data_IF_681374409187
#
_entry.id   IF_681374409187
#
_cell.length_a   1.000
_cell.length_b   1.000
_cell.length_c   1.000
_cell.angle_alpha   90.00
_cell.angle_beta   90.00
_cell.angle_gamma   90.00
#
_symmetry.space_group_name_H-M   'P 1'
#
loop_
_entity.id
_entity.type
_entity.pdbx_description
1 polymer ?
#
# COMPACT_ATOMS: atom_id res chain seq x y z
N UNK A 1 26.16 32.66 52.84
CA UNK A 1 25.90 31.51 53.85
C UNK A 1 25.05 30.27 54.08
N UNK A 2 25.89 29.55 54.22
CA UNK A 2 25.57 28.60 55.39
C UNK A 2 24.82 27.71 54.76
N UNK A 3 24.75 26.05 54.93
CA UNK A 3 25.44 25.28 55.39
C UNK A 3 25.19 23.85 54.84
N UNK A 4 25.75 22.92 54.86
CA UNK A 4 26.06 21.68 54.79
C UNK A 4 24.84 21.00 56.17
N UNK A 5 24.52 20.20 55.86
CA UNK A 5 25.50 18.23 56.50
C UNK A 5 24.44 16.96 55.76
N UNK A 6 24.67 16.34 55.39
CA UNK A 6 25.52 15.09 55.30
C UNK A 6 25.19 14.24 56.40
N UNK A 7 25.06 12.87 56.52
CA UNK A 7 24.72 11.62 57.06
C UNK A 7 23.25 10.44 56.95
N UNK A 8 23.14 9.90 55.87
CA UNK A 8 24.15 8.53 56.33
C UNK A 8 23.94 7.49 55.64
N UNK A 9 25.02 5.94 55.32
CA UNK A 9 24.83 4.69 55.05
C UNK A 9 24.22 3.82 56.07
N UNK A 10 23.28 2.95 55.51
CA UNK A 10 23.67 1.24 56.14
C UNK A 10 23.13 0.51 55.41
N UNK A 11 24.10 -0.17 55.13
CA UNK A 11 24.01 -1.55 54.46
C UNK A 11 23.63 -2.88 55.01
N UNK A 12 22.51 -3.52 54.91
CA UNK A 12 22.65 -4.82 55.17
C UNK A 12 22.25 -5.74 54.41
N UNK A 13 23.40 -6.86 53.97
CA UNK A 13 23.50 -7.58 53.35
C UNK A 13 22.82 -9.64 54.33
N UNK A 14 22.17 -9.89 53.58
CA UNK A 14 21.84 -11.12 54.29
C UNK A 14 21.52 -12.64 52.94
N UNK A 15 22.67 -12.96 52.92
CA UNK A 15 22.39 -14.09 52.47
C UNK A 15 21.74 -15.50 52.55
N UNK A 16 20.78 -16.44 52.01
CA UNK A 16 20.15 -17.74 52.90
C UNK A 16 20.22 -18.57 51.80
N UNK A 17 20.55 -19.41 51.29
CA UNK A 17 21.28 -20.85 51.16
C UNK A 17 19.81 -21.87 51.08
N UNK A 18 20.31 -22.58 49.82
CA UNK A 18 20.02 -23.90 49.03
C UNK A 18 19.18 -24.71 50.63
N UNK A 19 18.74 -25.47 49.74
CA UNK A 19 17.95 -26.96 49.86
C UNK A 19 17.77 -27.64 48.62
N UNK A 20 18.71 -28.37 48.06
CA UNK A 20 18.36 -29.55 47.47
C UNK A 20 17.55 -30.72 48.04
N UNK A 21 16.48 -31.38 47.26
CA UNK A 21 16.23 -33.40 47.93
C UNK A 21 16.03 -33.60 46.53
N UNK A 22 16.16 -34.67 46.35
CA UNK A 22 16.47 -35.32 45.23
C UNK A 22 15.51 -36.76 45.36
N UNK A 23 15.08 -37.58 45.00
CA UNK A 23 14.56 -38.64 45.12
C UNK A 23 13.04 -38.74 44.63
N UNK A 24 12.60 -39.39 43.66
CA UNK A 24 12.90 -40.76 42.68
C UNK A 24 11.83 -41.55 42.17
N UNK A 25 11.36 -41.85 40.69
CA UNK A 25 10.66 -43.20 40.35
C UNK A 25 9.42 -43.67 40.55
N UNK A 26 9.38 -43.61 38.81
CA UNK A 26 7.71 -43.96 38.54
C UNK A 26 7.55 -44.17 36.65
N UNK A 27 8.17 -45.04 36.19
CA UNK A 27 7.92 -44.76 34.70
C UNK A 27 6.35 -45.08 34.43
N UNK A 28 5.39 -44.01 33.69
CA UNK A 28 4.87 -44.80 32.44
C UNK A 28 4.57 -43.92 31.62
N UNK A 29 5.10 -45.32 29.89
CA UNK A 29 4.61 -44.07 28.77
C UNK A 29 3.04 -44.05 28.75
N UNK A 30 2.83 -43.13 28.18
CA UNK A 30 1.54 -43.08 27.16
C UNK A 30 1.56 -41.65 26.28
N UNK A 31 2.07 -41.80 25.06
CA UNK A 31 2.55 -41.08 23.87
C UNK A 31 1.17 -40.63 23.55
N UNK A 32 0.89 -39.59 23.64
CA UNK A 32 -0.07 -38.42 22.92
C UNK A 32 0.88 -37.52 22.62
N UNK A 33 1.24 -37.54 20.65
CA UNK A 33 1.78 -36.43 20.36
C UNK A 33 0.69 -35.62 20.33
N UNK A 34 0.63 -34.74 21.07
CA UNK A 34 0.08 -33.16 20.45
C UNK A 34 0.97 -32.69 19.84
N UNK A 35 0.72 -32.05 18.46
CA UNK A 35 1.41 -31.04 17.62
C UNK A 35 0.79 -30.01 18.42
N UNK A 36 2.43 -29.23 19.31
CA UNK A 36 2.17 -28.48 19.95
C UNK A 36 3.08 -27.24 18.49
N UNK A 37 1.85 -27.27 17.60
CA UNK A 37 2.29 -25.96 16.64
C UNK A 37 2.78 -24.76 17.71
N UNK A 38 4.22 -24.70 17.29
CA UNK A 38 5.23 -23.38 18.19
C UNK A 38 4.66 -22.44 17.05
N UNK A 39 3.66 -21.47 18.13
CA UNK A 39 3.01 -20.29 17.83
C UNK A 39 4.02 -19.34 18.59
N UNK A 40 5.13 -19.60 18.13
CA UNK A 40 6.10 -18.19 18.30
C UNK A 40 5.20 -16.68 18.46
N UNK A 41 5.17 -16.68 19.56
CA UNK A 41 4.67 -15.06 19.90
C UNK A 41 4.96 -13.92 19.48
N UNK A 42 4.68 -13.71 18.58
CA UNK A 42 4.95 -12.21 17.30
C UNK A 42 5.15 -11.14 18.28
N UNK A 43 6.30 -10.64 18.47
CA UNK A 43 6.62 -9.02 19.21
C UNK A 43 7.34 -8.30 18.44
N UNK A 44 7.07 -7.34 19.00
CA UNK A 44 8.53 -5.90 18.05
C UNK A 44 7.46 -5.11 17.28
N UNK A 45 7.94 -3.94 16.70
CA UNK A 45 7.62 -2.94 16.11
C UNK A 45 8.03 -2.97 14.76
N UNK A 46 6.68 -2.60 13.68
CA UNK A 46 7.12 -2.69 12.35
C UNK A 46 6.94 -1.06 11.89
N UNK A 47 7.44 -0.60 11.20
CA UNK A 47 6.73 0.57 10.26
C UNK A 47 6.93 0.65 8.95
N UNK A 48 5.74 0.43 8.64
CA UNK A 48 5.45 0.00 6.68
C UNK A 48 5.39 1.39 6.17
N UNK A 49 5.84 2.19 5.15
CA UNK A 49 5.80 3.60 4.47
C UNK A 49 6.10 3.38 3.29
N UNK A 50 5.09 4.44 2.45
CA UNK A 50 4.87 4.75 0.86
C UNK A 50 4.26 4.66 0.21
N UNK A 51 3.34 4.06 -0.62
CA UNK A 51 2.27 4.06 -1.55
C UNK A 51 1.38 4.55 -0.86
N UNK A 52 0.54 5.57 -0.99
CA UNK A 52 -1.01 5.92 -0.65
C UNK A 52 -2.03 5.07 -1.32
N UNK A 53 -1.80 4.29 -2.26
CA UNK A 53 -2.35 3.36 -3.07
C UNK A 53 -2.63 2.01 -2.15
N UNK A 54 -1.53 1.46 -1.82
CA UNK A 54 -1.64 0.29 -0.72
C UNK A 54 -1.97 0.78 0.51
N UNK A 55 -2.07 1.91 1.14
CA UNK A 55 -2.16 1.88 2.58
C UNK A 55 -3.36 1.79 3.22
N UNK A 56 -4.68 1.85 2.07
CA UNK A 56 -6.22 1.32 2.92
C UNK A 56 -6.03 -0.53 3.18
N UNK A 57 -5.24 -1.00 2.63
CA UNK A 57 -5.44 -2.09 2.63
C UNK A 57 -3.73 -2.48 3.75
N UNK A 58 -3.00 -1.91 3.59
CA UNK A 58 -1.77 -2.09 4.75
C UNK A 58 -2.45 -1.95 6.03
N UNK A 59 -3.15 -0.67 5.93
CA UNK A 59 -3.62 -0.50 7.17
C UNK A 59 -5.11 -1.28 8.01
N UNK A 60 -5.80 -1.55 7.22
CA UNK A 60 -6.84 -2.57 7.41
C UNK A 60 -6.00 -4.16 8.20
N UNK A 61 -5.11 -4.60 6.80
CA UNK A 61 -4.60 -6.15 7.29
C UNK A 61 -3.44 -5.65 9.02
N UNK A 62 -2.87 -4.43 8.82
CA UNK A 62 -2.10 -4.11 9.83
C UNK A 62 -3.07 -4.48 11.24
N UNK A 63 -4.56 -3.80 11.51
CA UNK A 63 -5.17 -3.36 12.73
C UNK A 63 -6.10 -4.66 12.81
N UNK A 64 -6.35 -5.95 12.00
CA UNK A 64 -6.51 -7.11 12.01
C UNK A 64 -5.11 -8.30 12.23
N UNK A 65 -4.28 -7.73 11.92
CA UNK A 65 -2.91 -8.83 12.30
C UNK A 65 -2.62 -8.49 13.82
N UNK A 66 -2.44 -7.18 14.44
CA UNK A 66 -2.29 -6.61 15.60
C UNK A 66 -3.41 -7.03 16.44
N UNK A 67 -4.63 -7.12 16.17
CA UNK A 67 -5.89 -7.92 17.25
C UNK A 67 -5.04 -9.67 17.28
N UNK A 68 -4.55 -9.99 16.31
CA UNK A 68 -4.40 -11.35 16.67
C UNK A 68 -3.16 -11.22 17.34
N UNK A 69 -2.22 -10.46 17.39
CA UNK A 69 -0.57 -10.54 17.86
C UNK A 69 -0.61 -9.20 18.82
N UNK A 70 -1.04 -8.89 19.64
CA UNK A 70 -1.22 -7.76 20.35
C UNK A 70 -0.20 -7.53 21.24
N UNK A 71 1.31 -8.24 21.04
CA UNK A 71 2.52 -7.80 20.83
C UNK A 71 3.37 -7.60 19.54
N UNK A 72 2.46 -7.36 19.26
CA UNK A 72 3.19 -6.41 17.86
C UNK A 72 2.40 -5.03 17.28
N UNK A 73 3.55 -4.04 17.42
CA UNK A 73 2.67 -2.80 16.86
C UNK A 73 3.08 -2.84 15.62
N UNK A 74 2.13 -1.80 14.62
CA UNK A 74 2.34 -1.70 13.39
C UNK A 74 2.02 -0.63 13.10
N UNK A 75 2.51 0.36 12.20
CA UNK A 75 2.14 1.95 12.13
C UNK A 75 2.94 2.08 10.23
N UNK A 76 1.48 2.37 9.49
CA UNK A 76 1.51 1.93 8.15
C UNK A 76 1.16 3.63 7.60
N UNK A 77 2.50 4.36 7.10
CA UNK A 77 2.61 5.96 6.56
C UNK A 77 2.48 5.49 5.00
N UNK A 78 1.81 7.01 4.73
CA UNK A 78 1.93 7.44 3.38
C UNK A 78 3.19 8.09 2.68
N UNK A 79 3.07 8.73 1.81
CA UNK A 79 4.44 9.34 1.48
C UNK A 79 5.21 9.10 -0.38
N UNK A 80 4.37 8.02 -0.70
CA UNK A 80 4.42 7.88 -2.48
C UNK A 80 5.38 6.71 -2.25
N UNK A 81 5.84 5.58 -3.06
CA UNK A 81 5.94 4.72 -4.04
C UNK A 81 7.53 5.33 -3.59
N UNK A 82 7.83 6.04 -4.42
CA UNK A 82 9.45 6.13 -4.33
C UNK A 82 9.94 6.66 -3.01
N UNK A 83 8.99 7.32 -1.56
CA UNK A 83 9.19 7.02 -0.42
C UNK A 83 9.97 6.06 0.46
N UNK A 84 8.22 4.98 0.12
CA UNK A 84 8.67 4.36 0.11
C UNK A 84 10.16 3.09 0.11
N UNK A 85 10.04 3.16 -1.30
CA UNK A 85 11.66 2.01 -1.51
C UNK A 85 12.37 2.80 -1.29
N UNK A 86 12.65 4.18 -1.27
CA UNK A 86 14.26 4.88 -0.76
C UNK A 86 14.38 4.47 1.23
N UNK A 87 13.24 4.30 1.90
CA UNK A 87 13.37 4.35 2.92
C UNK A 87 13.82 3.06 3.57
N UNK A 88 13.19 1.70 2.85
CA UNK A 88 13.03 0.71 3.25
C UNK A 88 14.53 -0.21 2.54
N UNK A 89 14.92 0.91 1.08
CA UNK A 89 16.65 0.61 0.92
C UNK A 89 17.75 1.02 1.62
N UNK A 90 17.11 2.17 2.89
CA UNK A 90 18.03 2.75 3.28
C UNK A 90 18.21 2.04 4.81
N UNK A 91 16.93 1.00 5.23
CA UNK A 91 16.78 0.35 6.32
C UNK A 91 16.11 0.98 7.28
N UNK A 92 15.35 1.98 7.23
CA UNK A 92 14.76 3.54 7.77
C UNK A 92 13.56 3.03 8.14
N UNK A 93 12.86 1.62 7.67
CA UNK A 93 11.42 1.06 7.89
C UNK A 93 11.44 -0.03 7.18
N UNK A 94 11.07 -1.30 7.88
CA UNK A 94 10.92 -2.87 7.75
C UNK A 94 10.25 -2.95 6.52
N UNK A 95 9.64 -1.84 6.24
CA UNK A 95 8.23 -2.53 5.20
C UNK A 95 8.32 -1.43 4.06
N UNK A 96 8.66 -1.25 2.87
CA UNK A 96 8.70 -0.19 1.92
C UNK A 96 7.45 -0.37 1.02
N UNK A 97 6.21 0.39 0.95
CA UNK A 97 5.21 0.04 0.12
C UNK A 97 5.48 0.57 -1.40
N UNK A 98 4.83 0.02 -2.64
CA UNK A 98 5.31 0.95 -3.68
C UNK A 98 4.18 0.27 -4.62
N UNK A 99 3.64 1.06 -5.89
CA UNK A 99 2.52 0.82 -6.76
C UNK A 99 3.68 0.75 -8.22
N UNK A 100 5.30 0.39 -8.03
CA UNK A 100 6.12 0.34 -8.53
C UNK A 100 7.36 -0.70 -8.48
N UNK A 101 7.99 -1.35 -9.24
CA UNK A 101 9.02 -2.13 -9.53
C UNK A 101 10.00 -1.08 -8.88
N UNK A 102 11.29 -1.61 -8.16
CA UNK A 102 12.20 -0.81 -7.30
C UNK A 102 13.10 -0.15 -8.79
N UNK A 103 13.20 -1.11 -9.67
CA UNK A 103 13.97 -0.99 -11.14
C UNK A 103 13.07 0.29 -11.97
N UNK A 104 12.00 0.17 -11.66
CA UNK A 104 11.41 1.25 -12.64
C UNK A 104 11.98 3.08 -11.76
N UNK A 105 12.15 2.88 -10.53
CA UNK A 105 13.17 4.40 -9.72
C UNK A 105 14.53 4.16 -10.30
N UNK A 106 14.83 3.05 -10.89
CA UNK A 106 16.44 3.14 -11.09
C UNK A 106 16.95 2.55 -9.73
N UNK A 107 16.53 1.97 -9.11
CA UNK A 107 16.87 1.69 -7.62
C UNK A 107 17.60 0.27 -8.03
N UNK A 108 19.02 -0.03 -7.27
CA UNK A 108 19.35 -0.97 -7.26
C UNK A 108 18.74 -1.92 -6.14
N UNK A 109 17.85 -2.81 -6.83
CA UNK A 109 16.90 -4.15 -6.07
C UNK A 109 17.68 -5.25 -5.76
N UNK A 110 18.60 -5.41 -5.94
CA UNK A 110 19.89 -6.73 -5.52
C UNK A 110 19.27 -6.83 -4.06
N UNK A 111 19.63 -5.78 -3.17
CA UNK A 111 19.02 -5.91 -1.50
C UNK A 111 17.77 -5.83 -1.24
N UNK A 112 16.61 -5.82 -2.07
CA UNK A 112 15.34 -5.48 -1.75
C UNK A 112 14.61 -6.82 -2.08
N UNK A 113 14.00 -7.68 -1.29
CA UNK A 113 12.97 -8.94 -1.82
C UNK A 113 11.13 -7.98 -1.82
N UNK A 114 11.15 -8.40 -3.26
CA UNK A 114 9.64 -8.08 -3.31
C UNK A 114 8.59 -8.84 -3.08
N UNK A 115 7.42 -8.48 -2.16
CA UNK A 115 6.52 -9.18 -2.08
C UNK A 115 5.20 -8.52 -2.86
N UNK A 116 4.89 -9.41 -3.72
CA UNK A 116 3.03 -8.46 -4.84
C UNK A 116 2.14 -9.28 -3.79
N UNK A 117 1.72 -8.21 -2.91
CA UNK A 117 0.53 -8.45 -1.84
C UNK A 117 -0.48 -8.49 -2.62
N UNK A 118 -1.33 -7.45 -3.40
CA UNK A 118 -2.29 -7.40 -4.55
C UNK A 118 -1.74 -6.76 -5.55
N UNK A 119 -3.19 -6.53 -6.54
CA UNK A 119 -3.14 -5.41 -7.72
C UNK A 119 -4.24 -4.60 -7.71
N UNK A 120 -4.20 -3.22 -8.50
CA UNK A 120 -4.96 -2.56 -7.93
C UNK A 120 -5.24 -1.74 -9.53
N UNK A 121 -6.38 -1.44 -10.56
CA UNK A 121 -6.38 -0.55 -11.21
C UNK A 121 -5.98 0.87 -11.09
N UNK A 122 -6.01 1.78 -11.66
CA UNK A 122 -5.66 3.03 -11.66
C UNK A 122 -6.55 3.70 -12.95
N UNK A 123 -7.60 4.86 -12.37
CA UNK A 123 -8.30 5.61 -13.70
C UNK A 123 -8.33 6.88 -12.74
N UNK A 124 -8.85 7.89 -14.43
CA UNK A 124 -9.17 9.28 -13.96
C UNK A 124 -10.27 9.29 -13.04
N UNK A 125 -10.73 9.96 -12.80
CA UNK A 125 -11.75 10.57 -11.67
C UNK A 125 -12.10 11.65 -11.64
N UNK A 126 -12.99 11.86 -11.92
CA UNK A 126 -13.55 13.83 -11.91
C UNK A 126 -15.11 13.87 -11.15
N UNK A 127 -14.94 15.13 -10.46
CA UNK A 127 -15.97 15.45 -10.07
C UNK A 127 -17.23 15.13 -10.91
N UNK A 128 -18.46 14.92 -9.70
CA UNK A 128 -19.74 14.19 -9.96
C UNK A 128 -20.45 15.20 -10.66
N UNK A 129 -19.93 16.19 -10.84
CA UNK A 129 -20.88 17.50 -11.86
C UNK A 129 -20.20 17.47 -13.04
N UNK A 130 -19.24 17.19 -13.24
CA UNK A 130 -18.79 17.34 -14.89
C UNK A 130 -19.56 16.20 -15.58
N UNK A 131 -20.29 14.84 -15.58
CA UNK A 131 -21.30 14.09 -16.11
C UNK A 131 -20.89 13.40 -17.09
N UNK A 132 -19.18 13.66 -17.07
CA UNK A 132 -19.01 12.53 -18.58
C UNK A 132 -18.31 11.05 -17.49
N UNK A 133 -18.64 10.14 -18.03
CA UNK A 133 -18.19 8.45 -17.89
C UNK A 133 -17.61 7.63 -18.47
N UNK A 134 -16.92 8.49 -20.06
CA UNK A 134 -15.96 7.62 -20.46
C UNK A 134 -15.43 8.80 -21.30
N UNK A 135 -13.92 8.91 -21.77
CA UNK A 135 -13.22 9.48 -22.33
C UNK A 135 -12.20 8.30 -23.28
N UNK A 136 -12.22 9.20 -24.03
CA UNK A 136 -10.85 8.86 -25.36
C UNK A 136 -9.75 9.11 -24.42
N UNK A 137 -8.50 8.00 -25.10
CA UNK A 137 -6.83 8.13 -24.12
C UNK A 137 -6.94 9.47 -24.51
N UNK A 138 -6.71 9.86 -26.51
CA UNK A 138 -6.26 11.00 -26.90
C UNK A 138 -6.57 12.07 -26.10
N UNK A 139 -8.34 11.90 -25.66
CA UNK A 139 -8.73 13.19 -25.57
C UNK A 139 -8.10 13.55 -23.85
N UNK A 140 -7.97 12.38 -23.20
CA UNK A 140 -7.19 12.26 -21.17
C UNK A 140 -5.75 13.20 -21.53
N UNK A 141 -5.04 12.59 -22.79
CA UNK A 141 -4.09 13.17 -22.81
C UNK A 141 -3.88 14.59 -22.84
N UNK A 142 -4.80 14.85 -23.82
CA UNK A 142 -5.04 16.60 -24.10
C UNK A 142 -5.65 17.36 -23.14
N UNK A 143 -6.30 16.84 -22.24
CA UNK A 143 -6.99 17.20 -20.47
C UNK A 143 -5.88 17.54 -19.97
N UNK A 144 -5.18 16.13 -19.10
CA UNK A 144 -3.86 16.19 -18.25
C UNK A 144 -2.90 17.65 -19.20
N UNK A 145 -2.92 17.45 -20.40
CA UNK A 145 -1.36 18.09 -20.79
C UNK A 145 -1.53 19.56 -21.18
N UNK A 146 -3.14 20.00 -20.72
CA UNK A 146 -3.33 21.88 -20.77
C UNK A 146 -3.68 21.76 -22.18
N UNK A 147 -4.07 20.86 -22.92
CA UNK A 147 -4.38 20.95 -24.28
C UNK A 147 -5.96 21.77 -24.42
N UNK A 148 -6.80 20.79 -23.29
CA UNK A 148 -8.48 20.61 -23.58
C UNK A 148 -7.93 21.30 -22.02
N UNK A 149 -8.94 22.76 -22.08
CA UNK A 149 -9.21 23.10 -20.48
C UNK A 149 -10.75 23.47 -19.98
N UNK A 150 -11.20 22.71 -20.82
CA UNK A 150 -12.75 22.86 -20.36
C UNK A 150 -13.49 21.95 -20.97
N UNK A 151 -14.67 21.26 -20.34
CA UNK A 151 -15.29 19.75 -20.40
C UNK A 151 -16.47 20.10 -21.34
N UNK A 152 -17.34 21.40 -21.70
CA UNK A 152 -17.49 21.90 -23.22
C UNK A 152 -17.29 21.37 -23.86
N UNK A 153 -15.59 20.84 -24.36
CA UNK A 153 -15.03 20.57 -25.44
C UNK A 153 -14.89 19.02 -25.60
N UNK A 154 -15.61 18.42 -24.27
CA UNK A 154 -15.68 16.72 -24.79
C UNK A 154 -17.29 16.82 -24.36
N UNK A 155 -18.33 17.74 -25.07
CA UNK A 155 -19.47 17.19 -24.48
C UNK A 155 -20.41 17.58 -22.97
N UNK A 156 -19.51 17.94 -21.91
CA UNK A 156 -19.47 17.98 -21.17
C UNK A 156 -20.31 19.65 -20.47
N UNK A 157 -20.18 19.91 -19.55
CA UNK A 157 -20.96 21.65 -18.62
C UNK A 157 -19.75 22.58 -19.22
N UNK A 158 -20.24 23.74 -19.68
CA UNK A 158 -19.32 24.92 -19.56
C UNK A 158 -18.69 25.05 -18.61
N UNK A 159 -17.95 24.08 -17.88
CA UNK A 159 -17.09 24.00 -16.50
C UNK A 159 -15.36 24.05 -17.18
N UNK A 160 -14.27 25.27 -16.56
CA UNK A 160 -13.11 24.89 -16.63
C UNK A 160 -12.53 23.47 -16.08
N UNK A 161 -11.35 22.75 -16.63
CA UNK A 161 -11.11 22.03 -15.91
C UNK A 161 -10.14 22.38 -15.03
N UNK A 162 -10.06 21.51 -13.94
CA UNK A 162 -9.11 21.86 -12.72
C UNK A 162 -8.73 20.71 -12.27
N UNK A 163 -6.87 20.59 -12.85
CA UNK A 163 -6.28 19.13 -12.77
C UNK A 163 -5.76 19.00 -11.10
N UNK A 164 -5.31 17.86 -10.57
CA UNK A 164 -5.24 17.34 -9.52
C UNK A 164 -4.11 16.11 -9.84
N UNK A 165 -2.93 16.70 -9.60
CA UNK A 165 -1.92 15.93 -9.54
C UNK A 165 -1.49 15.34 -8.33
N UNK A 166 -0.24 14.70 -8.41
CA UNK A 166 0.96 14.24 -7.39
C UNK A 166 1.57 14.30 -7.90
N UNK A 167 2.50 14.37 -6.57
CA UNK A 167 4.65 14.95 -6.83
C UNK A 167 5.29 13.10 -7.67
N UNK A 168 6.50 13.69 -8.11
CA UNK A 168 7.01 12.75 -8.65
C UNK A 168 7.35 11.42 -7.70
N UNK A 169 6.98 11.40 -6.27
CA UNK A 169 7.13 10.01 -5.67
C UNK A 169 6.58 9.36 -5.26
N UNK A 170 5.29 9.74 -5.88
CA UNK A 170 3.50 9.37 -6.16
C UNK A 170 4.23 7.79 -7.26
N UNK A 171 3.95 6.61 -6.59
CA UNK A 171 3.37 5.51 -7.62
C UNK A 171 2.97 5.56 -8.75
N UNK A 172 1.69 5.81 -7.90
CA UNK A 172 -0.07 6.24 -8.87
C UNK A 172 0.16 7.11 -9.96
N UNK A 173 0.87 7.92 -9.66
CA UNK A 173 1.08 9.28 -10.99
C UNK A 173 2.36 8.52 -12.18
N UNK A 174 3.18 7.51 -11.83
CA UNK A 174 3.80 7.44 -12.36
C UNK A 174 3.26 5.93 -13.60
N UNK A 175 2.86 5.06 -12.89
CA UNK A 175 1.45 4.52 -13.19
C UNK A 175 0.78 5.29 -14.34
N UNK A 176 0.09 5.79 -13.49
CA UNK A 176 -1.08 6.69 -14.29
C UNK A 176 -0.59 7.42 -16.01
N UNK A 177 0.71 8.46 -15.77
CA UNK A 177 1.60 8.84 -16.70
C UNK A 177 2.11 8.21 -18.12
N UNK A 178 2.47 6.76 -17.51
CA UNK A 178 2.73 5.57 -18.42
C UNK A 178 1.78 4.97 -18.88
N UNK A 179 0.82 4.45 -18.26
CA UNK A 179 -0.02 3.76 -19.28
C UNK A 179 -1.31 4.25 -19.60
N UNK A 180 -1.77 5.71 -18.57
CA UNK A 180 -3.18 6.29 -19.48
C UNK A 180 -2.69 7.65 -19.80
N UNK A 181 -1.39 7.83 -19.93
CA UNK A 181 -0.67 9.33 -20.94
C UNK A 181 0.08 9.19 -21.73
N UNK A 182 0.54 7.65 -21.94
CA UNK A 182 1.17 7.34 -23.19
C UNK A 182 2.88 8.49 -22.65
N UNK A 183 2.67 8.29 -21.42
CA UNK A 183 4.26 8.91 -20.67
C UNK A 183 4.20 10.32 -20.78
N UNK A 184 3.50 11.17 -21.16
CA UNK A 184 3.06 12.63 -21.27
C UNK A 184 3.39 12.60 -19.76
N UNK A 185 3.87 14.20 -19.85
CA UNK A 185 3.84 14.89 -18.42
C UNK A 185 3.06 15.88 -17.94
N UNK A 186 1.72 15.52 -17.32
CA UNK A 186 0.68 16.41 -16.84
C UNK A 186 1.30 18.09 -16.39
N UNK A 187 0.57 18.81 -17.22
CA UNK A 187 0.48 20.10 -17.20
C UNK A 187 -0.05 20.49 -15.00
N UNK A 188 0.71 21.53 -15.29
CA UNK A 188 0.71 22.39 -13.75
C UNK A 188 -0.76 22.27 -13.55
N UNK A 189 -1.10 21.58 -12.29
CA UNK A 189 -2.64 21.65 -11.16
C UNK A 189 -1.97 21.56 -9.71
N UNK A 190 -2.97 21.53 -9.12
CA UNK A 190 -3.20 21.13 -7.57
C UNK A 190 -2.27 19.92 -7.63
N UNK A 191 -1.14 19.75 -6.63
CA UNK A 191 -0.58 18.68 -6.26
C UNK A 191 -0.57 18.33 -4.96
N UNK A 192 -1.03 16.97 -4.75
CA UNK A 192 -1.57 16.65 -2.99
C UNK A 192 -0.58 14.83 -3.13
N UNK A 193 0.05 14.62 -2.06
CA UNK A 193 0.70 13.85 -1.76
C UNK A 193 0.11 12.54 -1.52
N UNK A 194 -1.38 12.58 -0.84
CA UNK A 194 -2.00 11.42 -0.35
C UNK A 194 -3.41 11.53 -1.21
N UNK A 195 -3.44 10.30 -1.89
CA UNK A 195 -5.00 9.83 -2.51
C UNK A 195 -6.06 10.22 -2.13
N UNK A 196 -6.24 10.14 -0.18
CA UNK A 196 -7.54 10.29 0.13
C UNK A 196 -7.58 11.65 -0.34
N UNK A 197 -6.59 12.87 0.08
CA UNK A 197 -6.86 14.01 -0.15
C UNK A 197 -7.30 14.32 -1.56
N UNK A 198 -6.08 13.88 -2.69
CA UNK A 198 -6.58 13.74 -4.14
C UNK A 198 -8.18 14.00 -4.22
N UNK A 199 -8.89 12.60 -4.08
CA UNK A 199 -10.13 12.39 -3.48
C UNK A 199 -11.70 13.30 -3.16
N UNK A 200 -10.63 13.87 -2.12
CA UNK A 200 -11.52 14.87 -1.73
C UNK A 200 -11.55 16.38 -2.35
N UNK A 201 -10.54 16.51 -2.99
CA UNK A 201 -10.27 18.21 -3.96
C UNK A 201 -11.45 17.85 -5.00
N UNK A 202 -10.92 16.69 -5.71
CA UNK A 202 -11.89 16.13 -6.79
C UNK A 202 -13.46 15.93 -6.75
N UNK A 203 -13.97 15.58 -5.61
CA UNK A 203 -15.68 15.11 -4.97
C UNK A 203 -15.46 16.75 -4.26
N UNK A 204 -14.72 18.10 -4.03
CA UNK A 204 -15.43 19.14 -3.54
C UNK A 204 -15.16 20.29 -4.61
N UNK A 205 -14.25 20.56 -6.13
CA UNK A 205 -14.06 21.21 -6.83
C UNK A 205 -14.74 20.89 -7.70
N UNK A 206 -15.63 22.18 -8.41
CA UNK A 206 -16.55 21.43 -9.59
C UNK A 206 -15.21 21.42 -11.01
N UNK A 207 -15.44 20.88 -11.53
CA UNK A 207 -14.77 20.71 -12.78
C UNK A 207 -13.41 20.05 -12.50
N UNK A 208 -13.14 19.57 -11.41
CA UNK A 208 -11.93 18.59 -11.06
C UNK A 208 -11.89 17.40 -11.67
N UNK A 209 -10.40 17.05 -12.58
CA UNK A 209 -10.05 15.73 -12.77
C UNK A 209 -8.81 15.02 -12.45
N UNK A 210 -8.61 14.36 -11.38
CA UNK A 210 -7.68 13.55 -11.11
C UNK A 210 -7.32 11.84 -11.41
N UNK A 211 -6.84 11.17 -10.49
CA UNK A 211 -6.25 9.25 -11.04
C UNK A 211 -6.00 9.30 -9.17
N UNK A 212 -7.32 8.21 -9.52
CA UNK A 212 -7.50 7.43 -7.92
C UNK A 212 -6.97 5.89 -8.13
N UNK A 213 -6.55 5.10 -7.53
CA UNK A 213 -6.29 3.57 -7.41
C UNK A 213 -7.86 3.41 -6.90
N UNK A 214 -8.29 2.09 -7.84
CA UNK A 214 -9.80 1.83 -7.63
C UNK A 214 -10.34 1.58 -5.91
N UNK A 215 -9.35 1.29 -5.21
CA UNK A 215 -9.70 1.38 -3.66
C UNK A 215 -10.32 2.50 -3.50
N UNK A 216 -9.93 4.06 -3.93
CA UNK A 216 -10.60 4.91 -3.33
C UNK A 216 -12.24 5.19 -4.32
N UNK A 217 -12.30 4.39 -5.14
CA UNK A 217 -13.76 4.52 -6.27
C UNK A 217 -14.70 4.03 -5.38
N UNK A 218 -15.18 3.28 -4.53
CA UNK A 218 -15.86 2.26 -3.44
C UNK A 218 -16.71 2.71 -3.60
N UNK A 219 -16.59 4.13 -2.96
CA UNK A 219 -17.74 4.59 -2.22
C UNK A 219 -18.81 5.86 -2.91
N UNK A 220 -18.06 6.17 -4.45
CA UNK A 220 -18.92 6.77 -5.29
C UNK A 220 -19.24 8.32 -5.10
N UNK A 221 -18.45 8.80 -4.84
CA UNK A 221 -18.26 10.19 -4.12
C UNK A 221 -17.44 11.11 -5.31
N UNK A 222 -16.60 10.46 -6.11
CA UNK A 222 -16.28 10.85 -7.61
C UNK A 222 -16.24 9.69 -8.48
N UNK A 223 -16.47 10.20 -9.67
CA UNK A 223 -16.91 9.38 -11.01
C UNK A 223 -16.21 9.28 -11.71
N UNK A 224 -15.53 7.52 -11.66
CA UNK A 224 -14.36 7.10 -12.26
C UNK A 224 -14.53 6.87 -14.07
N UNK A 225 -13.80 7.58 -14.37
CA UNK A 225 -13.99 7.13 -16.34
C UNK A 225 -13.47 5.86 -16.70
N UNK A 226 -14.14 5.55 -17.55
CA UNK A 226 -13.78 4.76 -18.85
C UNK A 226 -13.27 5.16 -19.88
N UNK A 227 -12.00 4.31 -20.16
CA UNK A 227 -11.24 4.62 -21.13
C UNK A 227 -11.36 3.91 -22.60
N UNK A 228 -11.70 4.30 -23.23
CA UNK A 228 -11.99 4.26 -24.75
C UNK A 228 -13.06 3.19 -24.52
N UNK A 229 -14.03 3.43 -23.89
CA UNK A 229 -15.28 2.40 -23.59
C UNK A 229 -14.89 1.11 -23.01
N UNK A 230 -13.68 1.21 -22.20
CA UNK A 230 -13.15 -0.37 -21.43
C UNK A 230 -13.89 0.71 -19.71
N UNK A 231 -14.08 0.08 -19.33
CA UNK A 231 -14.73 0.35 -18.00
C UNK A 231 -13.83 -0.22 -17.23
N UNK A 232 -13.24 1.01 -15.91
CA UNK A 232 -12.54 0.52 -15.20
C UNK A 232 -13.26 -1.01 -13.54
N UNK A 233 -13.02 -1.75 -14.15
CA UNK A 233 -13.24 -2.33 -13.04
C UNK A 233 -12.35 -3.97 -13.13
N UNK A 234 -12.48 -4.46 -11.93
CA UNK A 234 -11.57 -5.53 -11.27
C UNK A 234 -11.77 -6.77 -12.53
N UNK A 235 -12.71 -6.72 -12.95
CA UNK A 235 -12.65 -7.95 -14.15
C UNK A 235 -11.74 -7.89 -15.35
N UNK A 236 -11.82 -6.54 -16.07
CA UNK A 236 -11.25 -5.48 -16.93
C UNK A 236 -9.83 -5.77 -16.76
N UNK A 237 -9.37 -5.45 -15.69
CA UNK A 237 -8.41 -5.52 -15.02
C UNK A 237 -7.59 -6.84 -15.09
N UNK A 238 -8.30 -7.94 -14.29
CA UNK A 238 -7.58 -9.35 -14.31
C UNK A 238 -8.05 -9.94 -16.01
N UNK A 239 -7.97 -9.40 -16.35
CA UNK A 239 -8.04 -9.89 -18.38
C UNK A 239 -6.84 -9.15 -19.09
N UNK A 240 -6.35 -8.13 -18.80
CA UNK A 240 -5.92 -6.73 -19.02
C UNK A 240 -6.71 -6.11 -19.77
N UNK A 241 -7.67 -6.18 -19.90
CA UNK A 241 -8.87 -5.44 -21.35
C UNK A 241 -8.64 -3.93 -20.61
N UNK A 242 -8.88 -3.84 -19.30
CA UNK A 242 -8.31 -2.18 -18.71
C UNK A 242 -6.53 -2.22 -18.47
N UNK A 243 -5.87 -1.57 -19.01
CA UNK A 243 -4.39 -1.80 -19.31
C UNK A 243 -3.68 -1.02 -18.47
N UNK A 244 -4.24 0.24 -17.21
CA UNK A 244 -3.75 0.94 -16.47
C UNK A 244 -3.99 0.55 -14.85
N UNK A 245 -3.19 -0.54 -14.57
CA UNK A 245 -3.17 -1.41 -13.29
C UNK A 245 -1.49 -1.32 -12.64
N UNK A 246 -1.48 -1.84 -11.53
CA UNK A 246 -0.05 -1.80 -10.89
C UNK A 246 -0.10 -3.17 -9.86
N UNK A 247 0.66 -3.54 -9.55
CA UNK A 247 1.26 -4.29 -8.23
C UNK A 247 1.05 -3.45 -7.36
N UNK A 248 0.61 -4.00 -6.12
CA UNK A 248 0.86 -2.82 -4.85
C UNK A 248 2.34 -4.36 -4.43
N UNK A 249 3.22 -3.94 -3.88
CA UNK A 249 4.52 -4.26 -3.68
C UNK A 249 4.91 -4.00 -2.08
N UNK A 250 4.94 -4.55 -1.27
CA UNK A 250 5.71 -4.55 -0.26
C UNK A 250 6.92 -4.90 0.08
N UNK A 251 8.43 -4.38 -0.28
CA UNK A 251 9.24 -4.18 -0.31
C UNK A 251 10.10 -4.81 1.40
N UNK A 252 11.02 -5.26 1.46
CA UNK A 252 11.62 -5.49 2.83
C UNK A 252 13.30 -5.40 2.02
N UNK A 253 13.87 -5.19 3.01
CA UNK A 253 15.47 -4.93 2.96
C UNK A 253 16.05 -6.61 3.30
N UNK A 254 16.41 -7.39 2.20
CA UNK A 254 16.66 -8.55 2.55
C UNK A 254 15.49 -9.46 2.86
N UNK A 255 15.60 -10.73 2.85
CA UNK A 255 14.60 -11.61 3.75
C UNK A 255 13.97 -10.77 4.50
N UNK A 256 12.75 -10.94 4.83
CA UNK A 256 11.75 -10.77 6.31
C UNK A 256 12.14 -11.86 7.21
N UNK A 257 12.06 -11.04 8.41
CA UNK A 257 11.67 -12.72 9.74
C UNK A 257 10.91 -12.19 10.52
N UNK A 258 10.62 -12.91 11.66
CA UNK A 258 10.10 -12.48 13.01
C UNK A 258 8.25 -12.18 12.39
N UNK A 259 8.40 -11.03 13.06
CA UNK A 259 6.82 -10.48 13.06
C UNK A 259 6.67 -9.70 11.57
N UNK A 260 7.81 -9.14 10.93
CA UNK A 260 7.75 -8.64 9.66
C UNK A 260 7.29 -9.45 8.83
N UNK A 261 8.08 -10.68 8.52
CA UNK A 261 7.66 -12.24 7.95
C UNK A 261 6.21 -12.50 8.26
N UNK A 262 6.08 -12.75 9.47
CA UNK A 262 4.58 -12.82 10.01
C UNK A 262 3.10 -12.40 9.52
N UNK A 263 3.75 -10.80 9.42
CA UNK A 263 2.44 -9.61 9.00
C UNK A 263 2.65 -10.16 6.97
N UNK A 264 3.42 -10.16 6.61
CA UNK A 264 3.74 -10.20 4.81
C UNK A 264 2.86 -11.82 4.61
N UNK A 265 3.57 -12.65 6.02
CA UNK A 265 2.69 -13.80 5.39
C UNK A 265 1.11 -14.22 5.44
N UNK A 266 0.63 -13.22 6.55
CA UNK A 266 -0.72 -12.63 6.86
C UNK A 266 -1.11 -11.92 5.93
N UNK A 267 -0.41 -11.06 4.98
CA UNK A 267 -1.49 -10.08 3.83
C UNK A 267 -1.36 -11.26 2.96
N UNK A 268 -0.57 -12.01 2.48
CA UNK A 268 -0.80 -13.07 1.44
C UNK A 268 -1.81 -14.64 2.49
N UNK A 269 -2.34 -14.24 3.39
CA UNK A 269 -2.97 -15.83 3.65
C UNK A 269 -4.58 -15.56 3.02
N UNK A 270 -5.18 -16.88 2.74
CA UNK A 270 -6.57 -16.30 2.25
C UNK A 270 -7.54 -15.93 2.71
N UNK A 271 -7.17 -15.92 4.25
CA UNK A 271 -8.50 -14.88 4.75
C UNK A 271 -8.33 -13.64 4.30
N UNK A 272 -6.83 -12.78 4.62
CA UNK A 272 -6.84 -11.70 4.17
C UNK A 272 -7.20 -11.21 2.10
N UNK A 273 -6.53 -12.25 1.46
CA UNK A 273 -6.78 -12.35 0.59
C UNK A 273 -8.16 -12.33 -0.77
N UNK A 274 -9.12 -13.05 0.16
CA UNK A 274 -10.41 -13.17 0.08
C UNK A 274 -11.87 -11.82 0.55
N UNK A 275 -10.91 -12.03 1.59
CA UNK A 275 -11.76 -10.47 2.49
C UNK A 275 -11.45 -9.07 2.50
N UNK A 276 -10.29 -8.69 3.09
CA UNK A 276 -9.67 -7.85 2.89
C UNK A 276 -9.02 -6.95 2.01
N UNK A 277 -8.50 -7.58 0.89
CA UNK A 277 -8.02 -7.02 -0.55
C UNK A 277 -9.84 -6.72 -1.49
N UNK A 278 -10.45 -7.92 -1.54
CA UNK A 278 -11.72 -7.25 -2.61
C UNK A 278 -12.51 -6.79 -2.04
N UNK A 279 -12.79 -6.43 -0.64
CA UNK A 279 -13.28 -5.50 0.29
C UNK A 279 -13.08 -3.72 0.07
N UNK A 280 -11.33 -3.97 0.01
CA UNK A 280 -11.16 -2.53 -0.47
C UNK A 280 -10.56 -2.14 -1.74
N UNK A 281 -11.11 -3.10 -2.94
CA UNK A 281 -11.38 -2.44 -4.07
C UNK A 281 -10.03 -3.06 -5.16
N UNK A 282 -8.73 -4.18 -3.96
CA UNK A 282 -7.96 -4.09 -4.64
C UNK A 282 -8.42 -5.87 -5.46
N UNK A 283 -7.25 -6.16 -6.21
CA UNK A 283 -7.49 -7.72 -6.62
C UNK A 283 -5.84 -8.65 -6.42
N UNK A 284 -6.41 -9.87 -5.73
CA UNK A 284 -5.91 -11.53 -5.00
C UNK A 284 -4.47 -11.27 -6.72
N UNK A 285 -3.32 -11.29 -6.51
CA UNK A 285 -2.30 -11.42 -7.65
C UNK A 285 -2.43 -12.96 -7.56
N UNK A 286 -3.21 -14.02 -7.58
CA UNK A 286 -3.34 -15.32 -8.30
C UNK A 286 -4.77 -15.10 -9.02
N UNK A 287 -5.71 -14.12 -8.98
CA UNK A 287 -6.60 -13.89 -9.69
C UNK A 287 -6.34 -13.17 -11.70
N UNK A 288 -5.30 -12.77 -11.50
CA UNK A 288 -4.65 -12.00 -12.70
C UNK A 288 -4.66 -13.27 -13.55
N UNK A 289 -5.07 -13.06 -14.78
CA UNK A 289 -4.71 -13.65 -16.00
C UNK A 289 -4.04 -12.85 -17.02
N UNK A 290 -3.31 -12.01 -16.71
CA UNK A 290 -1.94 -11.55 -16.92
C UNK A 290 -0.92 -11.17 -16.03
N UNK A 291 0.42 -11.17 -16.75
CA UNK A 291 1.12 -10.82 -15.84
C UNK A 291 2.35 -9.46 -16.34
N UNK A 292 2.61 -8.83 -15.83
CA UNK A 292 3.82 -7.36 -16.52
C UNK A 292 5.15 -7.36 -15.03
N UNK A 293 5.88 -7.59 -16.39
CA UNK A 293 7.26 -7.29 -15.73
C UNK A 293 7.72 -5.78 -15.45
N UNK A 294 8.84 -5.89 -14.60
CA UNK A 294 9.58 -3.87 -14.31
C UNK A 294 9.71 -3.12 -15.94
N UNK A 295 9.79 -4.21 -16.61
CA UNK A 295 10.04 -3.27 -18.04
C UNK A 295 8.88 -3.15 -18.86
N UNK A 296 7.90 -3.22 -17.77
CA UNK A 296 6.23 -2.67 -18.48
C UNK A 296 5.90 -3.81 -19.77
N UNK A 297 6.56 -5.07 -19.82
CA UNK A 297 5.78 -6.19 -20.99
C UNK A 297 4.85 -7.11 -19.88
N UNK A 298 3.85 -7.45 -20.77
CA UNK A 298 2.50 -7.66 -20.64
C UNK A 298 2.39 -9.11 -21.24
N UNK A 299 2.59 -10.41 -20.45
CA UNK A 299 2.16 -11.50 -21.16
C UNK A 299 0.77 -12.50 -20.43
N UNK A 300 0.39 -13.46 -20.79
CA UNK A 300 -0.65 -14.15 -20.18
C UNK A 300 -0.16 -15.07 -19.73
N UNK A 301 -0.88 -15.43 -18.16
CA UNK A 301 -0.27 -16.26 -17.52
C UNK A 301 -1.07 -17.84 -17.99
#
# INVERSE_FOLDING_TARGET
MKSLKNFGLVSILAAFMVIMAACGGGANKDQSKQNAKNQGTNTGSIVSSGSTALQPLASAAAEEFMNKNPKVSIQVNGGGSGTGLSQVAQGAVQIGNSDLFAEEKGMDASQLVDHKVAVVGITAAVNPKVGIKDIKKADLIKVFTGKITNWKELGGPDQKITLVNRPDSSGTRAVFNKLALDGATPAEGITEDASNTVKKIINETPGAIGYLAFSYLTDNTVTPLSIDGVAPTEENVKTGKFPVWAYEHAYTKGEATGSVKAFLDYMMSDEVQTSIVTKQGYIPVTQMKVERDAKGNVTNK
#
